data_IF_098345815185
#
_entry.id   IF_098345815185
#
_cell.length_a   1.000
_cell.length_b   1.000
_cell.length_c   1.000
_cell.angle_alpha   90.00
_cell.angle_beta   90.00
_cell.angle_gamma   90.00
#
_symmetry.space_group_name_H-M   'P 1'
#
loop_
_entity.id
_entity.type
_entity.pdbx_description
1 polymer ?
#
# COMPACT_ATOMS: atom_id res chain seq x y z
N UNK A 1 19.14 -34.18 40.89
CA UNK A 1 17.67 -34.51 39.82
C UNK A 1 17.07 -32.70 39.75
N UNK A 2 17.67 -32.78 37.95
CA UNK A 2 16.97 -31.46 37.52
C UNK A 2 15.98 -31.56 36.07
N UNK A 3 14.62 -31.63 36.47
CA UNK A 3 13.50 -31.31 35.65
C UNK A 3 13.96 -30.42 34.40
N UNK A 4 14.32 -31.05 33.40
CA UNK A 4 14.26 -29.99 32.04
C UNK A 4 12.96 -29.49 31.50
N UNK A 5 12.03 -28.40 32.02
CA UNK A 5 10.51 -28.47 31.02
C UNK A 5 11.03 -28.18 29.71
N UNK A 6 10.27 -28.81 28.81
CA UNK A 6 10.28 -29.04 27.20
C UNK A 6 9.16 -27.85 27.21
N UNK A 7 9.78 -26.71 26.71
CA UNK A 7 8.24 -25.83 26.21
C UNK A 7 7.81 -26.80 24.83
N UNK A 8 6.50 -26.56 24.73
CA UNK A 8 6.12 -27.11 23.33
C UNK A 8 6.49 -25.95 22.42
N UNK A 9 7.36 -25.64 21.23
CA UNK A 9 7.12 -24.89 19.92
C UNK A 9 5.82 -25.07 19.49
N UNK A 10 4.92 -24.68 19.32
CA UNK A 10 3.54 -23.97 18.68
C UNK A 10 4.43 -23.44 17.20
N UNK A 11 4.18 -24.51 16.48
CA UNK A 11 4.15 -24.13 15.08
C UNK A 11 2.95 -23.84 14.57
N UNK A 12 2.98 -22.24 14.03
CA UNK A 12 2.06 -22.06 13.48
C UNK A 12 1.87 -22.61 12.09
N UNK A 13 0.58 -23.14 11.77
CA UNK A 13 0.11 -24.16 10.82
C UNK A 13 0.20 -22.53 9.63
N UNK A 14 0.63 -22.21 8.77
CA UNK A 14 0.41 -21.52 7.81
C UNK A 14 -0.21 -21.80 6.77
N UNK A 15 -1.28 -21.65 7.13
CA UNK A 15 -2.60 -21.65 6.77
C UNK A 15 -2.40 -21.39 4.90
N UNK A 16 -2.28 -22.30 4.25
CA UNK A 16 -2.19 -21.97 2.69
C UNK A 16 -2.78 -20.56 2.07
N UNK A 17 -2.34 -19.58 1.95
CA UNK A 17 -2.87 -18.00 1.32
C UNK A 17 -3.40 -18.82 0.05
N UNK A 18 -4.24 -18.37 -0.49
CA UNK A 18 -4.99 -18.17 -2.08
C UNK A 18 -3.65 -17.31 -2.78
N UNK A 19 -3.74 -18.21 -3.74
CA UNK A 19 -2.67 -17.63 -4.90
C UNK A 19 -3.74 -17.34 -6.03
N UNK A 20 -3.75 -15.95 -6.68
CA UNK A 20 -4.05 -16.05 -7.95
C UNK A 20 -3.17 -15.45 -8.86
N UNK A 21 -3.26 -15.78 -10.31
CA UNK A 21 -2.79 -15.43 -11.58
C UNK A 21 -3.32 -14.64 -12.71
N UNK A 22 -2.92 -13.28 -12.24
CA UNK A 22 -3.29 -12.59 -13.71
C UNK A 22 -2.65 -12.03 -14.31
N UNK A 23 -3.35 -11.25 -15.73
CA UNK A 23 -1.90 -10.19 -16.60
C UNK A 23 -2.03 -8.96 -17.01
N UNK A 24 -1.28 -7.79 -16.68
CA UNK A 24 -1.36 -6.54 -16.92
C UNK A 24 -0.93 -5.90 -17.48
N UNK A 25 -1.26 -5.61 -19.01
CA UNK A 25 -0.33 -4.94 -20.08
C UNK A 25 0.37 -6.18 -20.53
N UNK A 26 -0.18 -7.00 -20.24
CA UNK A 26 1.24 -8.59 -20.84
C UNK A 26 1.81 -9.05 -20.07
N UNK A 27 2.27 -8.45 -18.63
CA UNK A 27 3.02 -8.67 -17.76
C UNK A 27 2.14 -9.77 -16.78
N UNK A 28 2.33 -11.13 -16.37
CA UNK A 28 1.90 -11.96 -15.38
C UNK A 28 2.19 -11.78 -14.33
N UNK A 29 1.49 -11.84 -12.86
CA UNK A 29 1.55 -11.27 -11.66
C UNK A 29 0.91 -12.90 -10.96
N UNK A 30 1.28 -13.05 -9.90
CA UNK A 30 1.13 -13.95 -8.81
C UNK A 30 0.99 -13.56 -7.42
N UNK A 31 -0.20 -13.30 -7.20
CA UNK A 31 -0.70 -12.56 -6.27
C UNK A 31 -1.11 -13.11 -5.22
N UNK A 32 -0.93 -12.90 -3.75
CA UNK A 32 -1.56 -13.77 -2.47
C UNK A 32 -1.75 -12.66 -1.46
N UNK A 33 -2.42 -13.28 -0.54
CA UNK A 33 -3.00 -12.04 0.66
C UNK A 33 -4.17 -11.97 1.05
N UNK A 34 -5.34 -11.26 0.26
CA UNK A 34 -6.67 -11.75 0.59
C UNK A 34 -7.30 -13.25 1.18
N UNK A 35 -7.73 -13.18 2.25
CA UNK A 35 -8.33 -14.41 2.32
C UNK A 35 -9.61 -15.27 0.99
N UNK A 36 -10.38 -14.18 0.57
CA UNK A 36 -11.28 -14.53 -0.25
C UNK A 36 -10.56 -13.26 -2.11
N UNK A 37 -10.08 -13.97 -2.53
CA UNK A 37 -8.71 -13.57 -3.53
C UNK A 37 -9.65 -13.10 -4.87
N UNK A 38 -10.18 -12.00 -5.22
CA UNK A 38 -10.66 -11.96 -6.89
C UNK A 38 -9.70 -11.19 -7.47
N UNK A 39 -10.24 -11.14 -8.64
CA UNK A 39 -9.22 -9.81 -9.53
C UNK A 39 -9.13 -8.84 -9.38
N UNK A 40 -7.90 -7.99 -9.47
CA UNK A 40 -7.27 -6.74 -9.20
C UNK A 40 -8.78 -5.72 -9.42
N UNK A 41 -8.88 -5.84 -10.45
CA UNK A 41 -9.97 -4.97 -11.28
C UNK A 41 -10.99 -4.46 -10.47
N UNK A 42 -12.03 -5.68 -9.69
CA UNK A 42 -12.91 -5.82 -8.37
C UNK A 42 -12.64 -5.02 -7.33
N UNK A 43 -10.81 -5.24 -6.96
CA UNK A 43 -11.03 -4.15 -6.10
C UNK A 43 -10.88 -2.90 -6.17
N UNK A 44 -10.38 -2.44 -7.21
CA UNK A 44 -9.93 -1.27 -7.77
C UNK A 44 -11.12 -0.55 -7.88
N UNK A 45 -12.51 -1.23 -8.68
CA UNK A 45 -13.80 -0.71 -8.92
C UNK A 45 -14.96 -0.34 -7.52
N UNK A 46 -14.47 -1.28 -6.64
CA UNK A 46 -14.85 -0.84 -4.88
C UNK A 46 -14.08 0.41 -4.78
N UNK A 47 -12.90 0.14 -4.63
CA UNK A 47 -12.24 1.46 -3.80
C UNK A 47 -12.64 2.97 -4.42
N UNK A 48 -12.53 2.77 -6.16
CA UNK A 48 -13.19 3.72 -6.40
C UNK A 48 -14.63 4.17 -6.46
N UNK A 49 -16.01 3.04 -6.46
CA UNK A 49 -17.31 3.40 -5.71
C UNK A 49 -16.65 3.61 -4.47
N UNK A 50 -15.85 3.92 -3.29
CA UNK A 50 -15.73 4.31 -2.18
C UNK A 50 -15.82 5.57 -2.30
N UNK A 51 -14.33 5.68 -2.92
CA UNK A 51 -13.78 7.33 -2.99
C UNK A 51 -14.94 8.41 -3.99
N UNK A 52 -15.58 8.21 -4.86
CA UNK A 52 -16.56 8.86 -5.36
C UNK A 52 -17.65 8.86 -4.88
N UNK A 53 -18.13 7.91 -3.78
CA UNK A 53 -19.53 8.11 -2.49
C UNK A 53 -18.83 9.44 -1.81
N UNK A 54 -17.31 9.29 -1.31
CA UNK A 54 -17.05 10.35 -0.26
C UNK A 54 -17.37 11.70 -0.71
N UNK A 55 -16.25 11.86 -2.31
CA UNK A 55 -15.97 12.70 -2.47
C UNK A 55 -17.71 13.53 -2.90
N UNK A 56 -18.36 12.92 -3.20
CA UNK A 56 -20.19 13.55 -3.99
C UNK A 56 -21.10 13.93 -2.35
N UNK A 57 -20.23 13.28 -1.64
CA UNK A 57 -20.80 13.25 -0.64
C UNK A 57 -20.51 15.00 0.40
N UNK A 58 -19.02 14.77 0.06
CA UNK A 58 -18.87 16.05 0.58
C UNK A 58 -18.91 17.16 -0.16
N UNK A 59 -18.91 17.36 -1.51
CA UNK A 59 -18.48 18.18 -2.36
C UNK A 59 -20.32 19.03 -2.82
N UNK A 60 -21.22 17.58 -3.19
CA UNK A 60 -22.29 17.66 -3.97
C UNK A 60 -22.24 17.18 -5.30
N UNK A 61 -23.22 16.67 -5.74
CA UNK A 61 -22.97 16.01 -6.83
C UNK A 61 -23.04 17.22 -8.21
N UNK A 62 -23.33 18.00 -8.40
CA UNK A 62 -23.43 19.03 -8.99
C UNK A 62 -21.94 20.11 -9.13
N UNK A 63 -21.27 20.19 -8.44
CA UNK A 63 -19.95 20.49 -7.88
C UNK A 63 -18.73 19.63 -8.50
N UNK A 64 -19.29 17.83 -8.04
CA UNK A 64 -18.27 17.05 -8.69
C UNK A 64 -18.61 16.89 -10.30
N UNK A 65 -19.28 17.27 -10.65
CA UNK A 65 -20.24 17.06 -12.04
C UNK A 65 -19.33 18.65 -12.90
N UNK A 66 -19.39 19.31 -12.24
CA UNK A 66 -18.77 20.95 -12.33
C UNK A 66 -17.07 20.23 -12.66
N UNK A 67 -16.86 19.19 -11.98
CA UNK A 67 -15.48 19.34 -11.82
C UNK A 67 -14.68 17.96 -12.88
N UNK A 68 -15.71 18.12 -13.16
CA UNK A 68 -15.17 16.15 -14.92
C UNK A 68 -15.56 17.06 -16.11
N UNK A 69 -16.21 17.99 -15.86
CA UNK A 69 -16.97 18.45 -17.63
C UNK A 69 -15.99 19.24 -17.95
N UNK A 70 -15.59 19.55 -19.39
CA UNK A 70 -16.47 19.06 -20.54
C UNK A 70 -16.18 17.43 -20.89
N UNK A 71 -15.11 16.66 -19.86
CA UNK A 71 -14.22 15.36 -20.32
C UNK A 71 -15.68 14.43 -20.12
N UNK A 72 -16.34 14.27 -19.29
CA UNK A 72 -17.60 13.79 -18.85
C UNK A 72 -18.76 14.38 -18.80
N UNK A 73 -19.93 13.39 -18.95
CA UNK A 73 -21.22 13.68 -18.80
C UNK A 73 -21.53 13.23 -17.48
N UNK A 74 -21.07 12.36 -16.91
CA UNK A 74 -21.45 11.60 -15.71
C UNK A 74 -19.81 11.09 -15.23
N UNK A 75 -19.32 11.50 -14.10
CA UNK A 75 -18.80 11.39 -13.28
C UNK A 75 -18.82 9.71 -12.93
N UNK A 76 -19.77 9.08 -12.78
CA UNK A 76 -19.62 7.46 -12.77
C UNK A 76 -20.16 7.16 -13.79
N UNK A 77 -19.60 7.13 -14.95
CA UNK A 77 -19.39 6.37 -16.31
C UNK A 77 -18.23 5.56 -16.61
N UNK A 78 -16.92 6.41 -16.17
CA UNK A 78 -16.13 5.76 -15.72
C UNK A 78 -14.94 6.29 -14.75
N UNK A 79 -15.12 5.66 -13.47
CA UNK A 79 -14.55 5.85 -12.42
C UNK A 79 -12.92 6.17 -12.26
N UNK A 80 -12.72 4.72 -12.91
CA UNK A 80 -11.09 5.26 -13.06
C UNK A 80 -10.49 5.94 -13.68
N UNK A 81 -11.27 6.74 -14.78
CA UNK A 81 -10.73 8.20 -15.28
C UNK A 81 -10.85 9.29 -14.68
N UNK A 82 -12.53 9.11 -13.81
CA UNK A 82 -13.07 10.31 -13.37
C UNK A 82 -11.97 10.74 -12.27
N UNK A 83 -12.10 9.83 -11.78
CA UNK A 83 -11.17 9.72 -9.99
C UNK A 83 -9.99 11.13 -10.04
N UNK A 84 -8.81 10.73 -11.53
CA UNK A 84 -7.97 11.25 -10.96
C UNK A 84 -7.85 12.69 -11.22
N UNK A 85 -8.91 13.06 -12.10
CA UNK A 85 -9.53 14.44 -12.90
C UNK A 85 -9.95 15.22 -11.52
N UNK A 86 -10.97 14.58 -10.93
CA UNK A 86 -11.51 15.31 -9.59
C UNK A 86 -10.22 15.28 -8.83
N UNK A 87 -9.77 14.34 -8.15
CA UNK A 87 -7.94 14.64 -7.28
C UNK A 87 -7.36 16.00 -7.60
N UNK A 88 -6.81 15.78 -9.03
CA UNK A 88 -6.52 16.42 -9.60
C UNK A 88 -6.58 18.43 -9.41
N UNK A 89 -7.86 18.27 -9.73
CA UNK A 89 -8.33 19.54 -10.07
C UNK A 89 -8.92 19.98 -8.61
N UNK A 90 -9.23 19.25 -7.30
CA UNK A 90 -9.03 19.62 -6.46
C UNK A 90 -7.85 20.26 -5.37
N UNK A 91 -6.85 19.08 -6.31
CA UNK A 91 -5.88 19.19 -5.35
C UNK A 91 -5.48 18.97 -3.67
N UNK A 92 -4.09 18.94 -3.05
CA UNK A 92 -3.80 18.03 -2.21
C UNK A 92 -4.30 19.16 -0.96
N UNK A 93 -3.75 20.30 -0.84
CA UNK A 93 -4.61 20.84 0.02
C UNK A 93 -6.26 21.29 0.60
N UNK A 94 -6.79 21.13 -0.86
CA UNK A 94 -8.51 21.08 -1.09
C UNK A 94 -8.51 19.77 -0.21
N UNK A 95 -8.24 19.10 -0.67
CA UNK A 95 -9.02 17.29 -0.58
C UNK A 95 -8.24 17.09 0.74
N UNK A 96 -7.82 17.84 1.66
CA UNK A 96 -7.14 17.66 2.79
C UNK A 96 -8.40 18.49 4.04
N UNK A 97 -8.62 19.52 3.16
CA UNK A 97 -9.77 20.86 3.82
C UNK A 97 -11.25 19.89 3.39
N UNK A 98 -11.55 19.47 2.34
CA UNK A 98 -12.69 18.63 1.96
C UNK A 98 -12.76 17.12 2.74
N UNK A 99 -11.90 16.51 3.71
CA UNK A 99 -11.77 15.51 3.94
C UNK A 99 -11.89 15.80 5.40
N UNK A 100 -11.36 16.25 6.02
CA UNK A 100 -11.53 16.70 7.24
C UNK A 100 -12.70 15.89 8.47
N UNK A 101 -13.79 15.62 7.98
CA UNK A 101 -14.82 14.93 8.73
C UNK A 101 -14.39 13.72 8.71
N UNK A 102 -14.07 12.99 7.11
CA UNK A 102 -13.83 11.90 7.46
C UNK A 102 -12.51 11.10 8.11
N UNK A 103 -11.63 11.66 8.21
CA UNK A 103 -9.95 12.47 8.74
C UNK A 103 -10.68 11.60 10.65
N UNK A 104 -11.26 12.84 10.89
CA UNK A 104 -11.79 12.59 12.13
C UNK A 104 -12.54 11.27 12.52
N UNK A 105 -13.57 10.72 12.29
CA UNK A 105 -13.60 9.82 12.22
C UNK A 105 -12.58 8.67 11.75
N UNK A 106 -11.54 8.70 11.37
CA UNK A 106 -10.50 7.88 11.04
C UNK A 106 -9.63 8.03 12.56
N UNK A 107 -9.33 9.16 12.87
CA UNK A 107 -8.71 9.36 14.43
C UNK A 107 -9.24 8.95 15.26
N UNK A 108 -10.76 8.75 15.53
CA UNK A 108 -11.21 7.90 16.26
C UNK A 108 -11.20 6.61 16.51
N UNK A 109 -11.39 5.93 15.28
CA UNK A 109 -11.37 4.76 15.13
C UNK A 109 -9.97 4.20 15.40
N UNK A 110 -8.51 4.87 14.95
CA UNK A 110 -7.53 4.26 15.54
C UNK A 110 -7.69 4.26 16.76
N UNK A 111 -7.68 5.30 17.46
CA UNK A 111 -8.21 5.70 19.08
C UNK A 111 -8.85 4.11 19.79
N UNK A 112 -9.84 4.08 19.23
CA UNK A 112 -10.61 2.99 19.59
C UNK A 112 -10.22 1.91 19.54
N UNK A 113 -9.07 1.38 18.39
CA UNK A 113 -8.61 -0.02 18.11
C UNK A 113 -7.44 0.03 18.94
N UNK A 114 -6.45 1.02 19.33
CA UNK A 114 -5.29 1.19 19.83
C UNK A 114 -6.09 0.71 21.63
N UNK A 115 -6.90 1.58 22.06
CA UNK A 115 -7.54 0.97 23.41
C UNK A 115 -8.02 -0.25 24.03
N UNK A 116 -8.68 -1.33 22.65
CA UNK A 116 -8.97 -2.06 22.59
C UNK A 116 -7.54 -3.12 22.63
N UNK A 117 -6.70 -2.91 22.09
CA UNK A 117 -5.63 -3.56 21.68
C UNK A 117 -4.55 -4.32 23.26
N UNK A 118 -4.23 -5.08 23.16
CA UNK A 118 -3.42 -5.30 24.39
C UNK A 118 -1.75 -5.19 24.24
N UNK A 119 -1.22 -5.80 24.00
CA UNK A 119 0.87 -5.69 23.68
C UNK A 119 1.10 -6.48 22.71
N UNK A 120 -0.13 -6.95 21.63
CA UNK A 120 -0.39 -7.78 20.65
C UNK A 120 -0.02 -6.70 19.34
N UNK A 121 0.38 -7.68 18.33
CA UNK A 121 0.15 -7.07 17.13
C UNK A 121 0.17 -8.20 16.28
N UNK A 122 -1.29 -7.82 14.87
CA UNK A 122 -1.06 -7.76 14.22
C UNK A 122 -0.96 -7.64 12.80
N UNK A 123 -0.83 -8.53 11.90
CA UNK A 123 -0.62 -7.94 10.42
C UNK A 123 -1.51 -8.48 8.93
N UNK A 124 -1.87 -7.30 8.42
CA UNK A 124 -2.32 -7.83 7.09
C UNK A 124 -0.65 -7.52 5.95
N UNK A 125 -1.15 -8.70 5.31
CA UNK A 125 0.45 -8.68 4.56
C UNK A 125 -0.20 -9.12 2.83
N UNK A 126 0.27 -8.47 1.81
CA UNK A 126 0.21 -9.12 1.00
C UNK A 126 1.58 -9.40 -0.01
N UNK A 127 1.43 -9.92 -1.35
CA UNK A 127 2.79 -10.14 -1.90
C UNK A 127 2.27 -10.53 -3.46
N UNK A 128 3.27 -10.15 -4.09
CA UNK A 128 3.42 -10.19 -5.43
C UNK A 128 4.62 -10.49 -6.20
N UNK A 129 4.60 -11.90 -7.22
CA UNK A 129 5.54 -12.29 -8.06
C UNK A 129 5.55 -11.53 -9.33
N UNK A 130 6.33 -10.71 -10.04
CA UNK A 130 5.48 -9.95 -11.31
C UNK A 130 7.26 -10.41 -11.99
N UNK A 131 6.89 -10.15 -13.30
CA UNK A 131 7.87 -10.77 -14.48
C UNK A 131 7.58 -9.42 -15.39
N UNK A 132 8.26 -8.60 -14.85
CA UNK A 132 8.46 -7.50 -15.09
C UNK A 132 10.32 -7.38 -16.34
N UNK A 133 10.02 -7.48 -17.42
CA UNK A 133 11.33 -7.33 -18.21
C UNK A 133 12.29 -6.04 -17.83
N UNK A 134 12.31 -5.28 -17.13
CA UNK A 134 13.08 -4.15 -17.27
C UNK A 134 13.43 -3.76 -15.64
N UNK A 135 12.98 -4.59 -14.64
CA UNK A 135 12.97 -4.43 -13.27
C UNK A 135 13.84 -5.44 -12.41
N UNK A 136 14.57 -4.65 -11.52
CA UNK A 136 14.71 -5.60 -10.58
C UNK A 136 14.36 -5.03 -9.33
N UNK A 137 14.84 -5.85 -8.05
CA UNK A 137 14.67 -5.70 -6.75
C UNK A 137 15.47 -4.56 -6.22
N UNK A 138 16.61 -3.74 -6.97
CA UNK A 138 17.25 -2.86 -6.58
C UNK A 138 16.57 -1.44 -7.40
N UNK A 139 16.07 -1.65 -8.43
CA UNK A 139 15.02 -0.74 -9.32
C UNK A 139 14.11 -0.16 -9.01
N UNK A 140 13.13 -1.31 -8.53
CA UNK A 140 12.13 -0.90 -7.72
C UNK A 140 12.22 -0.59 -6.66
N UNK A 141 13.47 -0.90 -5.71
CA UNK A 141 13.18 -0.37 -4.39
C UNK A 141 13.74 1.93 -4.57
N UNK A 142 14.52 1.90 -5.35
CA UNK A 142 15.22 3.17 -5.69
C UNK A 142 13.68 4.03 -6.51
N UNK A 143 13.43 3.29 -7.40
CA UNK A 143 11.83 3.51 -7.87
C UNK A 143 10.92 3.87 -6.76
N UNK A 144 10.61 3.47 -6.12
CA UNK A 144 9.67 3.44 -4.92
C UNK A 144 9.59 4.64 -3.88
N UNK A 145 10.80 5.21 -3.71
CA UNK A 145 11.63 6.30 -2.73
C UNK A 145 11.70 7.68 -4.03
N UNK A 146 11.46 7.69 -4.77
CA UNK A 146 11.86 8.38 -5.81
C UNK A 146 10.69 9.73 -5.95
N UNK A 147 10.19 10.52 -6.78
CA UNK A 147 9.47 11.48 -6.89
C UNK A 147 8.11 11.11 -7.72
N UNK A 148 8.80 9.75 -8.42
CA UNK A 148 7.70 9.37 -9.21
C UNK A 148 7.04 8.52 -8.66
N UNK A 149 7.23 7.67 -7.73
CA UNK A 149 6.33 6.54 -6.95
C UNK A 149 5.39 7.58 -5.96
N UNK A 150 5.49 8.80 -5.36
CA UNK A 150 4.74 9.93 -4.78
C UNK A 150 3.67 10.45 -5.92
N UNK A 151 3.93 10.73 -6.99
CA UNK A 151 2.90 10.61 -8.52
C UNK A 151 1.98 9.64 -8.97
N UNK A 152 3.02 8.05 -8.76
CA UNK A 152 2.25 7.20 -9.03
C UNK A 152 1.18 7.30 -8.27
N UNK A 153 1.25 7.04 -6.53
CA UNK A 153 0.53 6.96 -6.01
C UNK A 153 -0.54 8.23 -5.70
N UNK A 154 -0.25 8.81 -5.79
CA UNK A 154 -1.57 10.38 -6.37
C UNK A 154 -2.27 9.98 -7.50
N UNK A 155 -1.77 9.42 -8.54
CA UNK A 155 -3.00 9.29 -9.70
C UNK A 155 -3.07 7.67 -9.49
N UNK A 156 -2.76 6.94 -9.28
CA UNK A 156 -2.73 5.47 -9.64
C UNK A 156 -4.05 4.95 -8.62
N UNK A 157 -4.28 4.84 -7.40
CA UNK A 157 -5.20 4.34 -6.35
C UNK A 157 -6.48 5.53 -6.22
N UNK A 158 -7.39 4.65 -6.36
CA UNK A 158 -8.64 5.45 -6.68
C UNK A 158 -8.48 6.03 -4.61
N UNK A 159 -8.00 5.51 -4.01
CA UNK A 159 -8.29 5.58 -2.37
C UNK A 159 -6.95 6.22 -2.05
N UNK A 160 -5.99 6.67 -2.51
CA UNK A 160 -4.96 7.78 -2.36
C UNK A 160 -5.11 9.10 -2.75
N UNK A 161 -5.21 9.74 -1.82
CA UNK A 161 -5.92 11.50 -1.87
C UNK A 161 -4.50 12.51 -2.13
N UNK A 162 -3.40 11.82 -0.90
CA UNK A 162 -2.09 12.64 -0.69
C UNK A 162 -0.83 11.40 -0.86
N UNK A 163 0.14 12.36 -1.11
CA UNK A 163 1.57 11.08 -1.02
C UNK A 163 2.25 12.52 -0.99
N UNK A 164 3.27 12.93 -0.21
CA UNK A 164 4.21 13.66 -0.07
C UNK A 164 5.77 13.11 0.74
N UNK A 165 6.38 12.64 0.01
CA UNK A 165 7.78 11.98 0.49
C UNK A 165 9.06 13.23 0.48
N UNK A 166 9.75 13.27 1.55
CA UNK A 166 10.75 14.06 1.82
C UNK A 166 12.21 13.32 2.27
N UNK A 167 13.41 13.49 2.34
CA UNK A 167 14.51 12.67 3.25
C UNK A 167 14.68 13.37 4.57
N UNK A 168 14.50 13.08 5.65
CA UNK A 168 14.93 13.46 6.98
C UNK A 168 16.39 13.19 7.06
N UNK A 169 16.53 12.10 7.16
CA UNK A 169 18.04 11.66 7.33
C UNK A 169 18.88 10.68 6.21
N UNK A 170 20.50 10.85 6.07
CA UNK A 170 20.29 10.16 4.99
C UNK A 170 20.07 8.30 5.28
N UNK A 171 19.21 7.78 4.08
CA UNK A 171 18.54 6.91 3.39
C UNK A 171 17.23 6.49 4.61
N UNK A 172 16.75 7.54 5.11
CA UNK A 172 15.32 7.57 5.96
C UNK A 172 14.60 8.61 5.56
N UNK A 173 13.02 8.13 5.06
CA UNK A 173 12.23 9.04 4.37
C UNK A 173 11.14 9.35 5.69
N UNK A 174 10.31 10.67 5.38
CA UNK A 174 9.40 10.53 5.78
C UNK A 174 8.35 11.05 5.43
N UNK A 175 6.88 9.95 5.32
CA UNK A 175 6.26 10.15 3.74
C UNK A 175 4.50 10.48 4.64
N UNK A 176 4.12 11.68 4.47
CA UNK A 176 2.63 12.22 4.67
C UNK A 176 1.71 11.95 3.63
N UNK A 177 0.96 11.23 4.17
CA UNK A 177 -0.15 10.25 3.84
C UNK A 177 -2.04 10.84 3.89
N UNK A 178 -2.59 10.93 3.09
CA UNK A 178 -4.00 10.84 3.36
C UNK A 178 -4.53 10.02 2.37
N UNK A 179 -5.06 8.62 2.35
CA UNK A 179 -5.69 7.48 1.86
C UNK A 179 -6.72 6.91 2.63
N UNK A 180 -7.76 6.03 1.96
CA UNK A 180 -8.60 5.05 2.37
C UNK A 180 -7.89 3.93 2.11
N UNK A 181 -8.11 2.95 3.63
CA UNK A 181 -8.31 1.79 3.67
C UNK A 181 -8.99 0.74 4.10
N UNK A 182 -9.74 -0.08 3.90
CA UNK A 182 -10.81 -0.26 4.57
C UNK A 182 -11.92 0.42 5.13
N UNK A 183 -12.31 1.08 4.15
CA UNK A 183 -13.61 1.82 4.78
C UNK A 183 -12.61 3.55 5.78
N UNK A 184 -12.10 3.29 6.02
CA UNK A 184 -11.23 4.79 7.11
C UNK A 184 -10.48 5.56 5.91
N UNK A 185 -10.54 6.76 6.10
CA UNK A 185 -9.69 8.02 5.38
C UNK A 185 -8.91 8.49 6.30
N UNK A 186 -7.96 8.15 6.22
CA UNK A 186 -6.62 8.41 7.59
C UNK A 186 -5.85 9.62 7.02
N UNK A 187 -4.95 10.44 7.66
CA UNK A 187 -4.11 11.06 7.37
C UNK A 187 -3.38 11.38 8.61
N UNK A 188 -1.99 10.90 7.68
CA UNK A 188 -0.73 10.11 8.72
C UNK A 188 0.33 10.54 8.08
N UNK A 189 1.47 10.41 9.08
CA UNK A 189 2.83 10.17 8.59
C UNK A 189 3.37 8.73 8.51
N UNK A 190 4.24 8.24 8.10
CA UNK A 190 5.56 7.46 8.00
C UNK A 190 6.69 8.34 8.22
N UNK A 191 7.04 7.92 9.71
CA UNK A 191 7.89 9.01 10.27
C UNK A 191 8.87 8.68 9.98
N UNK A 192 9.58 7.25 10.36
CA UNK A 192 11.05 6.98 9.61
C UNK A 192 11.25 6.17 9.51
N UNK A 193 10.74 5.98 7.82
CA UNK A 193 10.90 4.42 6.69
C UNK A 193 11.82 4.78 6.42
N UNK A 194 12.96 3.53 7.18
CA UNK A 194 14.43 3.66 7.03
C UNK A 194 14.82 1.80 6.58
N UNK A 195 16.10 1.72 5.83
CA UNK A 195 16.48 0.69 5.12
C UNK A 195 18.02 0.09 5.63
N UNK A 196 18.64 -0.74 6.70
CA UNK A 196 17.03 -1.84 6.72
C UNK A 196 16.23 -1.45 7.90
N UNK A 197 15.07 -2.12 8.64
CA UNK A 197 13.91 -2.21 9.67
C UNK A 197 14.80 -1.90 10.59
N UNK A 198 14.52 -1.19 11.75
CA UNK A 198 14.75 -0.95 12.63
C UNK A 198 14.34 -2.16 14.05
N UNK A 199 14.53 -2.93 14.04
CA UNK A 199 14.05 -4.46 14.45
C UNK A 199 14.11 -4.54 16.10
N UNK A 200 15.56 -3.15 16.75
CA UNK A 200 14.76 -3.05 17.81
C UNK A 200 13.58 -2.00 18.14
N UNK A 201 13.35 -1.45 17.46
CA UNK A 201 12.21 -0.40 17.59
C UNK A 201 11.06 -1.35 17.37
N UNK A 202 11.12 -2.11 16.60
CA UNK A 202 9.67 -2.95 15.68
C UNK A 202 9.78 -4.44 16.13
N UNK A 203 10.39 -5.06 16.70
CA UNK A 203 10.62 -6.58 17.45
C UNK A 203 9.78 -7.83 16.43
N UNK A 204 8.54 -7.42 16.23
CA UNK A 204 7.57 -8.07 15.66
C UNK A 204 7.37 -8.40 14.13
N UNK A 205 8.12 -7.38 13.55
CA UNK A 205 8.22 -7.65 12.48
C UNK A 205 8.76 -8.93 11.88
N UNK A 206 8.04 -9.65 10.91
CA UNK A 206 8.60 -10.71 9.84
C UNK A 206 9.81 -11.07 9.52
N UNK A 207 10.54 -11.88 10.10
CA UNK A 207 12.00 -12.19 9.63
C UNK A 207 11.86 -12.72 8.13
N UNK A 208 13.06 -12.23 7.53
CA UNK A 208 12.52 -12.07 5.86
C UNK A 208 14.04 -12.56 5.02
N UNK A 209 14.39 -13.41 5.59
CA UNK A 209 16.39 -13.63 5.09
C UNK A 209 16.18 -13.52 3.53
N UNK A 210 14.95 -13.57 3.02
CA UNK A 210 15.63 -13.93 1.41
C UNK A 210 15.31 -12.86 0.89
N UNK A 211 14.96 -11.54 1.65
CA UNK A 211 14.59 -10.33 1.05
C UNK A 211 15.88 -9.11 1.35
N UNK A 212 16.77 -9.06 0.52
CA UNK A 212 17.81 -8.24 0.83
C UNK A 212 17.30 -6.47 1.05
N UNK A 213 16.27 -6.34 0.50
CA UNK A 213 15.81 -5.19 0.34
C UNK A 213 14.96 -4.83 1.19
N UNK A 214 15.02 -4.33 2.42
CA UNK A 214 13.73 -4.21 3.08
C UNK A 214 14.04 -2.69 3.88
N UNK A 215 12.79 -2.19 4.03
CA UNK A 215 12.08 -0.93 4.77
C UNK A 215 10.42 -0.96 5.90
N UNK A 216 11.16 -0.28 6.80
CA UNK A 216 10.04 0.09 7.69
C UNK A 216 10.00 1.15 8.28
N UNK A 217 8.91 1.77 8.58
CA UNK A 217 8.32 2.86 9.37
C UNK A 217 7.27 3.04 9.98
N UNK A 218 7.01 3.91 10.96
CA UNK A 218 5.95 3.54 12.27
C UNK A 218 4.78 4.87 11.28
N UNK A 219 3.53 4.64 11.45
CA UNK A 219 2.23 4.94 10.89
C UNK A 219 1.39 5.97 11.92
N UNK A 220 1.83 7.17 11.89
CA UNK A 220 1.38 8.14 13.24
C UNK A 220 0.77 9.31 12.65
N UNK A 221 -0.47 9.14 13.69
CA UNK A 221 -1.69 10.32 13.20
C UNK A 221 -1.03 11.38 13.61
N UNK A 222 -1.50 12.18 12.99
CA UNK A 222 -1.51 14.08 13.30
C UNK A 222 -1.04 14.49 14.71
N UNK A 223 -1.85 14.34 15.46
CA UNK A 223 -1.47 14.27 16.91
C UNK A 223 -0.57 13.57 17.35
N UNK A 224 0.22 12.11 16.72
CA UNK A 224 2.05 11.59 17.27
C UNK A 224 1.08 10.46 17.58
N UNK A 225 0.15 9.99 17.55
CA UNK A 225 -0.40 8.63 18.24
C UNK A 225 0.18 7.79 16.99
N UNK A 226 0.85 6.66 17.12
CA UNK A 226 2.08 5.45 16.55
C UNK A 226 0.39 4.39 16.92
N UNK A 227 -0.40 3.92 15.50
CA UNK A 227 -0.95 3.33 15.29
C UNK A 227 -0.70 2.25 14.55
N UNK A 228 0.07 2.16 13.50
CA UNK A 228 1.03 1.12 13.24
C UNK A 228 2.04 1.45 12.56
N UNK A 229 2.86 -0.10 12.08
CA UNK A 229 3.72 0.26 11.18
C UNK A 229 4.27 -0.50 9.69
N UNK A 230 4.18 0.25 8.78
CA UNK A 230 4.49 -0.26 7.43
C UNK A 230 5.88 -0.92 7.59
N UNK A 231 5.94 -2.17 6.47
CA UNK A 231 6.99 -2.50 6.29
C UNK A 231 6.97 -3.73 4.84
N UNK A 232 7.69 -3.40 4.09
CA UNK A 232 7.94 -3.30 2.41
C UNK A 232 9.48 -4.22 2.12
N UNK A 233 9.38 -5.44 1.53
CA UNK A 233 10.25 -6.06 1.43
C UNK A 233 10.74 -6.62 -0.44
N UNK A 234 11.47 -6.18 -0.96
CA UNK A 234 11.69 -6.79 -2.00
C UNK A 234 12.77 -7.74 -2.70
N UNK A 235 12.57 -8.54 -3.46
CA UNK A 235 13.92 -9.26 -3.68
C UNK A 235 13.61 -9.68 -5.26
N UNK A 236 14.95 -9.73 -6.11
CA UNK A 236 15.09 -11.01 -7.17
C UNK A 236 14.26 -12.07 -7.22
N UNK A 237 13.54 -12.74 -8.56
CA UNK A 237 13.14 -14.11 -8.24
C UNK A 237 13.71 -14.82 -9.64
N UNK A 238 14.37 -16.14 -9.86
CA UNK A 238 14.67 -16.40 -11.20
C UNK A 238 12.94 -16.70 -12.09
N UNK A 239 13.44 -16.45 -13.06
CA UNK A 239 11.65 -17.18 -13.69
C UNK A 239 11.63 -18.48 -14.23
N UNK A 240 12.79 -18.85 -14.48
CA UNK A 240 12.62 -20.57 -14.36
C UNK A 240 11.75 -21.19 -13.04
N UNK A 241 11.86 -21.07 -11.63
CA UNK A 241 11.00 -21.46 -10.99
C UNK A 241 9.92 -21.20 -10.97
N UNK A 242 9.20 -20.19 -12.11
CA UNK A 242 7.92 -20.21 -12.07
C UNK A 242 7.45 -19.94 -13.78
N UNK A 243 7.93 -20.56 -14.42
CA UNK A 243 8.12 -21.12 -15.91
C UNK A 243 8.14 -19.68 -16.73
N UNK A 244 8.82 -18.87 -16.07
CA UNK A 244 8.95 -17.64 -16.98
C UNK A 244 10.36 -17.50 -17.85
N UNK A 245 10.54 -16.95 -19.18
CA UNK A 245 11.91 -16.78 -19.58
C UNK A 245 12.44 -15.99 -19.52
N UNK A 246 12.26 -14.81 -18.04
CA UNK A 246 12.50 -13.86 -17.69
C UNK A 246 12.92 -13.89 -16.17
N UNK A 247 13.77 -13.30 -15.29
CA UNK A 247 13.69 -12.92 -14.24
C UNK A 247 12.32 -11.82 -13.65
N UNK A 248 11.91 -12.03 -12.52
CA UNK A 248 11.07 -11.29 -11.68
C UNK A 248 11.22 -10.62 -10.55
N UNK A 249 10.83 -9.71 -10.41
CA UNK A 249 10.63 -9.50 -8.59
C UNK A 249 9.76 -10.15 -7.78
N UNK A 250 9.69 -10.28 -6.32
CA UNK A 250 9.07 -10.34 -5.71
C UNK A 250 8.98 -9.27 -4.74
N UNK A 251 7.79 -8.47 -4.41
CA UNK A 251 7.13 -7.91 -2.99
C UNK A 251 6.51 -8.03 -2.34
N UNK A 252 6.72 -8.12 -1.32
CA UNK A 252 6.49 -8.14 0.18
C UNK A 252 5.85 -7.05 0.87
N UNK A 253 4.48 -6.83 1.28
CA UNK A 253 4.36 -5.89 1.72
C UNK A 253 3.63 -6.17 3.05
N UNK A 254 3.34 -5.59 4.21
CA UNK A 254 2.63 -5.74 5.54
C UNK A 254 2.44 -4.53 6.16
N UNK A 255 1.45 -4.36 6.85
CA UNK A 255 1.38 -3.34 8.07
C UNK A 255 0.75 -4.16 8.58
N UNK A 256 1.40 -3.30 10.09
CA UNK A 256 1.22 -3.96 11.28
C UNK A 256 0.30 -3.30 12.19
N UNK A 257 -0.56 -3.72 13.22
CA UNK A 257 -1.84 -2.97 14.08
C UNK A 257 -1.19 -3.53 14.81
N UNK A 258 -2.14 -2.81 15.80
CA UNK A 258 -2.46 -3.19 17.35
C UNK A 258 -3.63 -4.84 17.02
N UNK A 259 -3.55 -5.44 18.03
CA UNK A 259 -4.59 -6.51 18.08
C UNK A 259 -5.70 -6.75 18.26
N UNK A 260 -6.46 -5.20 18.42
CA UNK A 260 -7.22 -5.10 19.10
C UNK A 260 -8.22 -4.36 17.35
N UNK A 261 -7.25 -4.98 16.28
CA UNK A 261 -8.39 -4.49 15.04
C UNK A 261 -8.85 -5.79 14.33
N UNK A 262 -9.90 -5.18 13.64
CA UNK A 262 -10.69 -6.31 13.29
C UNK A 262 -10.70 -6.98 12.16
N UNK A 263 -10.68 -8.38 11.91
CA UNK A 263 -10.27 -9.23 10.85
C UNK A 263 -10.91 -8.68 9.08
N UNK A 264 -11.80 -7.91 9.46
CA UNK A 264 -12.41 -7.04 7.76
C UNK A 264 -11.74 -6.23 7.46
N UNK A 265 -11.18 -5.29 8.47
CA UNK A 265 -10.44 -4.16 8.24
C UNK A 265 -9.01 -4.40 8.09
N UNK A 266 -8.29 -5.59 8.26
CA UNK A 266 -7.19 -6.49 8.32
C UNK A 266 -7.37 -7.13 6.82
N UNK A 267 -8.06 -7.58 6.17
CA UNK A 267 -9.15 -7.72 4.81
C UNK A 267 -8.82 -6.96 3.52
N UNK A 268 -9.63 -5.91 3.88
CA UNK A 268 -9.39 -4.57 3.07
C UNK A 268 -8.49 -4.37 3.20
N UNK A 269 -7.06 -4.06 3.99
CA UNK A 269 -5.95 -3.47 4.07
C UNK A 269 -4.87 -4.95 2.96
N UNK A 270 -5.31 -5.85 2.91
CA UNK A 270 -4.76 -7.05 2.22
C UNK A 270 -5.41 -6.71 0.73
N UNK A 271 -6.26 -6.55 0.35
CA UNK A 271 -6.60 -6.23 -1.13
C UNK A 271 -6.42 -4.49 -1.32
N UNK A 272 -6.20 -3.67 -0.49
CA UNK A 272 -5.00 -2.33 -0.84
C UNK A 272 -3.80 -2.25 -1.03
N UNK A 273 -3.13 -3.51 -0.11
CA UNK A 273 -1.97 -3.97 -0.62
C UNK A 273 -1.43 -4.42 -1.88
N UNK A 274 -2.67 -5.39 -2.31
CA UNK A 274 -1.98 -6.15 -3.64
C UNK A 274 -2.53 -4.92 -4.93
N UNK A 275 -3.62 -4.07 -4.60
CA UNK A 275 -3.89 -3.27 -5.71
C UNK A 275 -2.83 -2.33 -5.78
N UNK A 276 -2.01 -2.04 -5.26
CA UNK A 276 -0.55 -1.31 -4.83
C UNK A 276 0.37 -1.82 -5.63
N UNK A 277 0.70 -2.90 -5.28
CA UNK A 277 1.83 -3.98 -5.51
C UNK A 277 1.45 -3.62 -7.14
N UNK A 278 0.48 -3.84 -7.41
CA UNK A 278 0.67 -4.06 -9.17
C UNK A 278 0.20 -2.43 -9.82
N UNK A 279 -0.34 -1.87 -9.14
CA UNK A 279 -0.35 -0.81 -9.59
C UNK A 279 1.08 0.37 -9.95
N UNK A 280 1.77 0.40 -8.94
CA UNK A 280 2.93 0.72 -8.56
C UNK A 280 4.16 0.18 -9.28
N UNK A 281 4.51 -0.86 -9.27
CA UNK A 281 5.06 -1.87 -10.16
C UNK A 281 5.11 -1.63 -11.74
N UNK A 282 3.73 -1.73 -12.18
CA UNK A 282 3.74 -1.31 -13.64
C UNK A 282 3.85 0.02 -13.62
N UNK A 283 3.80 0.98 -13.20
CA UNK A 283 4.10 2.30 -13.03
C UNK A 283 5.49 2.58 -13.29
N UNK A 284 6.33 1.65 -12.09
CA UNK A 284 7.92 1.53 -12.13
C UNK A 284 8.77 1.19 -13.56
N UNK A 285 7.95 0.09 -14.30
CA UNK A 285 8.04 -0.52 -15.65
C UNK A 285 7.71 0.76 -16.37
N UNK A 286 6.30 1.10 -16.72
CA UNK A 286 6.84 2.17 -17.78
C UNK A 286 7.92 3.35 -17.52
N UNK A 287 7.68 3.43 -16.34
CA UNK A 287 8.75 4.85 -16.07
C UNK A 287 10.49 4.56 -16.44
N UNK A 288 10.41 3.43 -16.23
CA UNK A 288 11.67 2.94 -16.68
C UNK A 288 11.78 2.43 -18.36
N UNK A 289 11.21 1.70 -18.87
CA UNK A 289 10.49 1.68 -20.22
C UNK A 289 10.56 2.98 -21.00
N UNK A 290 9.84 4.32 -20.66
CA UNK A 290 10.37 5.68 -21.26
C UNK A 290 11.45 6.59 -20.92
N UNK A 291 12.23 6.45 -19.93
CA UNK A 291 13.65 6.56 -19.37
C UNK A 291 13.35 8.06 -18.10
N UNK A 292 11.78 7.69 -18.10
CA UNK A 292 11.78 9.16 -16.59
C UNK A 292 12.60 8.10 -15.45
N UNK A 293 12.41 7.20 -15.70
CA UNK A 293 13.54 6.39 -14.34
C UNK A 293 14.48 5.84 -14.95
N UNK A 294 15.89 5.96 -14.96
CA UNK A 294 17.00 5.57 -16.09
C UNK A 294 17.22 3.99 -14.35
N UNK A 295 17.73 3.29 -15.44
CA UNK A 295 18.76 1.95 -14.58
C UNK A 295 19.88 2.98 -14.33
N UNK A 296 20.29 2.78 -12.68
CA UNK A 296 21.45 3.31 -12.21
C UNK A 296 22.29 2.17 -13.65
N UNK A 297 23.39 3.51 -14.06
CA UNK A 297 24.54 3.18 -14.69
C UNK A 297 25.28 2.15 -13.50
N UNK A 298 25.72 0.93 -13.75
CA UNK A 298 27.10 0.22 -12.90
C UNK A 298 27.70 0.92 -13.23
#
# INVERSE_FOLDING_TARGET
MRFSTLLPVMAAAVTACHKTTEYFDGYKYILSGPKNPAPKAEYEMAAAQTAITLLTERLGANALLDLVQPEFADPHDDLLKALPLIKERIGADGLIDLLQPAIAEADAYWHDVLDKSGSGWVDASGRGVLFLPNMTAQLFAGWSQSPLADEANNAGNPEHYLKRTREIAPGVLRSEILEGWGGVTTHFTVEDYGMPPNRQKWPFLNTLPDFPIQAAGGKTLLDGTLFGVLHISVRDVPGEEFGEEQDGIEIYASVWYGDGVDDDHLEDERTHIITEIVNLSLQAQRDVESGRFPPSGN
#
